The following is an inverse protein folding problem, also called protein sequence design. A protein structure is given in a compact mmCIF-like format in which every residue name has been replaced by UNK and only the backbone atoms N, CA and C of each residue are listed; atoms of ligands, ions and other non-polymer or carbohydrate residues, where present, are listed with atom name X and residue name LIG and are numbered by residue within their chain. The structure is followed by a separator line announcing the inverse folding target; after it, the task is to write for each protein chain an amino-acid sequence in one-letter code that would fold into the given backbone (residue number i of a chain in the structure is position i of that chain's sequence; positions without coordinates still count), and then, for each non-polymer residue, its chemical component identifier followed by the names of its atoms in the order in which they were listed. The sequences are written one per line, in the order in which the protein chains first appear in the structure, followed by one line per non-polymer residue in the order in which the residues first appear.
data_IF_049371694181
#
_entry.id   IF_049371694181
#
_cell.length_a   1.000
_cell.length_b   1.000
_cell.length_c   1.000
_cell.angle_alpha   90.00
_cell.angle_beta   90.00
_cell.angle_gamma   90.00
#
_symmetry.space_group_name_H-M   'P 1'
#
loop_
_entity.id
_entity.type
_entity.pdbx_description
1 polymer ?
#
# COMPACT_ATOMS: atom_id res chain seq x y z
N UNK A 1 -2.89 33.98 61.90
CA UNK A 1 -2.98 33.06 59.92
C UNK A 1 -1.73 31.85 60.35
N UNK A 2 -1.92 30.57 59.79
CA UNK A 2 -3.43 29.70 60.51
C UNK A 2 -2.98 28.26 60.56
N UNK A 3 -3.44 27.63 60.96
CA UNK A 3 -3.74 26.22 61.81
C UNK A 3 -3.13 25.09 60.51
N UNK A 4 -1.78 24.18 61.33
CA UNK A 4 -1.56 23.03 60.18
C UNK A 4 -2.02 21.76 61.23
N UNK A 5 -3.08 21.55 60.75
CA UNK A 5 -4.25 20.33 61.34
C UNK A 5 -3.95 18.90 60.55
N UNK A 6 -3.47 18.35 61.77
CA UNK A 6 -4.07 16.63 61.57
C UNK A 6 -3.43 15.44 60.77
N UNK A 7 -2.66 14.48 61.45
CA UNK A 7 -2.26 13.22 61.03
C UNK A 7 -3.40 12.40 60.92
N UNK A 8 -4.20 11.83 60.03
CA UNK A 8 -4.84 10.25 60.08
C UNK A 8 -4.53 9.37 59.11
N UNK A 9 -3.40 8.29 59.52
CA UNK A 9 -3.67 7.10 58.71
C UNK A 9 -4.94 6.80 58.36
N UNK A 10 -5.17 5.90 57.78
CA UNK A 10 -6.68 5.48 57.26
C UNK A 10 -6.79 4.08 56.13
N UNK A 11 -6.06 2.96 56.70
CA UNK A 11 -6.35 1.49 55.79
C UNK A 11 -5.89 1.42 54.21
N UNK A 12 -4.35 0.42 54.88
CA UNK A 12 -4.45 -0.86 53.60
C UNK A 12 -5.61 -1.78 53.68
N UNK A 13 -6.04 -2.38 53.05
CA UNK A 13 -6.57 -3.94 52.74
C UNK A 13 -7.45 -4.29 52.00
N UNK A 14 -7.44 -4.72 50.76
CA UNK A 14 -8.31 -5.58 49.98
C UNK A 14 -9.36 -5.53 49.54
N UNK A 15 -8.84 -5.06 47.96
CA UNK A 15 -9.90 -5.59 46.76
C UNK A 15 -8.66 -5.81 45.82
N UNK A 16 -8.71 -7.17 45.16
CA UNK A 16 -8.20 -7.59 44.46
C UNK A 16 -8.15 -7.03 42.90
N UNK A 17 -6.90 -6.08 42.28
CA UNK A 17 -6.92 -5.90 41.20
C UNK A 17 -7.20 -5.98 39.61
N UNK A 18 -8.31 -7.04 39.38
CA UNK A 18 -8.64 -6.94 38.00
C UNK A 18 -8.58 -6.00 37.22
N UNK A 19 -7.03 -6.44 36.40
CA UNK A 19 -6.97 -5.00 35.44
C UNK A 19 -8.14 -5.24 34.58
N UNK A 20 -8.23 -3.68 34.43
CA UNK A 20 -9.65 -3.40 33.75
C UNK A 20 -8.69 -2.62 32.20
N UNK A 21 -8.75 -3.38 31.36
CA UNK A 21 -8.49 -2.57 29.72
C UNK A 21 -9.94 -1.67 29.31
N UNK A 22 -9.45 -0.27 29.13
CA UNK A 22 -10.46 0.40 28.04
C UNK A 22 -10.96 -0.51 26.72
N UNK A 23 -12.18 -0.14 27.07
CA UNK A 23 -13.13 -1.08 25.52
C UNK A 23 -13.46 -0.18 24.56
N UNK A 24 -12.89 -0.67 23.51
CA UNK A 24 -12.91 -0.51 22.26
C UNK A 24 -14.30 0.23 22.01
N UNK A 25 -14.74 1.47 21.13
CA UNK A 25 -15.61 2.20 21.10
C UNK A 25 -16.31 1.01 19.84
N UNK A 26 -17.51 0.16 19.66
CA UNK A 26 -18.10 -0.04 18.31
C UNK A 26 -18.56 1.38 17.81
N UNK A 27 -18.12 1.32 16.49
CA UNK A 27 -18.81 2.13 15.70
C UNK A 27 -20.15 2.13 15.12
N UNK A 28 -21.48 2.75 15.76
CA UNK A 28 -22.82 2.47 15.44
C UNK A 28 -22.80 3.17 14.42
N UNK A 29 -22.86 2.04 12.92
CA UNK A 29 -23.31 2.99 11.70
C UNK A 29 -25.24 2.68 11.69
N UNK A 30 -25.60 3.70 11.77
CA UNK A 30 -27.38 4.09 12.27
C UNK A 30 -27.25 4.23 10.69
N UNK A 31 -28.19 2.91 9.98
CA UNK A 31 -28.82 3.07 8.83
C UNK A 31 -30.30 2.78 8.49
N UNK A 32 -31.27 3.31 8.38
CA UNK A 32 -32.64 3.95 8.83
C UNK A 32 -33.46 2.63 7.97
N UNK A 33 -34.52 2.18 8.82
CA UNK A 33 -35.18 0.86 8.22
C UNK A 33 -36.18 1.25 7.10
N UNK A 34 -36.28 0.22 6.45
CA UNK A 34 -37.82 -0.30 5.85
C UNK A 34 -37.31 -1.27 4.56
N UNK A 35 -37.89 -2.52 4.28
CA UNK A 35 -39.41 -3.00 4.59
C UNK A 35 -39.57 -4.44 4.94
N UNK A 36 -40.66 -5.46 5.81
CA UNK A 36 -40.92 -6.39 6.30
C UNK A 36 -40.60 -7.30 5.44
N UNK A 37 -39.70 -8.75 4.84
CA UNK A 37 -39.94 -9.71 4.61
C UNK A 37 -39.26 -10.87 5.60
N UNK A 38 -39.59 -12.32 5.99
CA UNK A 38 -39.76 -12.86 6.60
C UNK A 38 -38.09 -13.96 6.77
N UNK A 39 -37.58 -13.90 8.17
CA UNK A 39 -35.95 -14.21 8.43
C UNK A 39 -35.79 -15.59 7.58
N UNK A 40 -34.87 -15.46 6.69
CA UNK A 40 -33.92 -17.07 6.45
C UNK A 40 -32.62 -16.19 7.27
N UNK A 41 -32.44 -17.39 7.91
CA UNK A 41 -30.76 -17.83 8.90
C UNK A 41 -29.62 -17.35 7.81
N UNK A 42 -29.66 -16.13 7.38
CA UNK A 42 -28.25 -16.23 6.70
C UNK A 42 -27.11 -16.79 7.36
N UNK A 43 -26.06 -17.14 7.29
CA UNK A 43 -25.06 -17.87 7.51
C UNK A 43 -23.62 -16.68 7.43
N UNK A 44 -23.23 -16.10 8.20
CA UNK A 44 -22.51 -14.61 7.31
C UNK A 44 -21.34 -14.82 6.18
N UNK A 45 -21.81 -14.62 5.19
CA UNK A 45 -21.06 -14.73 4.23
C UNK A 45 -19.53 -13.97 4.04
N UNK A 46 -18.73 -14.47 3.72
CA UNK A 46 -17.05 -14.04 3.74
C UNK A 46 -16.95 -12.75 2.87
N UNK A 47 -16.05 -12.06 2.96
CA UNK A 47 -15.63 -11.07 2.54
C UNK A 47 -15.56 -11.42 0.86
N UNK A 48 -16.50 -10.36 0.29
CA UNK A 48 -16.46 -10.65 -1.74
C UNK A 48 -14.88 -10.29 -1.88
N UNK A 49 -14.69 -11.85 -2.47
CA UNK A 49 -13.53 -12.16 -2.53
C UNK A 49 -13.42 -11.20 -4.05
N UNK A 50 -12.54 -10.35 -4.69
CA UNK A 50 -12.42 -9.90 -6.18
C UNK A 50 -11.98 -11.20 -7.02
N UNK A 51 -11.42 -12.26 -6.12
CA UNK A 51 -10.96 -13.52 -7.36
C UNK A 51 -11.82 -14.51 -6.84
N UNK A 52 -12.91 -15.05 -7.71
CA UNK A 52 -13.69 -16.62 -7.54
C UNK A 52 -12.56 -17.77 -7.34
N UNK A 53 -13.17 -18.27 -5.95
CA UNK A 53 -11.81 -19.28 -5.69
C UNK A 53 -11.68 -20.62 -6.68
N UNK A 54 -10.76 -21.05 -7.54
CA UNK A 54 -10.71 -21.86 -8.58
C UNK A 54 -11.57 -23.35 -8.34
N UNK A 55 -11.31 -23.69 -6.36
CA UNK A 55 -11.52 -24.86 -6.15
C UNK A 55 -13.44 -24.49 -5.81
N UNK A 56 -13.58 -23.34 -5.44
CA UNK A 56 -14.85 -23.12 -4.90
C UNK A 56 -15.93 -23.23 -6.51
N UNK A 57 -16.09 -23.63 -7.28
CA UNK A 57 -16.59 -23.82 -8.37
C UNK A 57 -16.02 -24.68 -9.54
N UNK A 58 -16.34 -25.89 -9.57
CA UNK A 58 -15.31 -26.74 -10.81
C UNK A 58 -16.49 -26.40 -11.74
N UNK A 59 -15.50 -26.28 -12.91
CA UNK A 59 -15.93 -25.85 -13.95
C UNK A 59 -16.99 -27.06 -15.11
N UNK A 60 -18.03 -26.19 -14.78
CA UNK A 60 -19.63 -26.60 -14.65
C UNK A 60 -20.07 -26.59 -16.40
N UNK A 61 -20.64 -27.42 -17.19
CA UNK A 61 -20.56 -27.79 -18.45
C UNK A 61 -21.88 -26.71 -18.62
N UNK A 62 -22.66 -26.67 -17.71
CA UNK A 62 -23.68 -25.94 -17.53
C UNK A 62 -23.97 -24.45 -18.04
N UNK A 63 -23.71 -23.60 -18.73
CA UNK A 63 -23.33 -22.13 -18.90
C UNK A 63 -24.92 -21.58 -17.90
N UNK A 64 -23.92 -20.86 -17.03
CA UNK A 64 -24.93 -19.22 -16.61
C UNK A 64 -26.21 -18.65 -16.73
N UNK A 65 -27.11 -18.49 -16.84
CA UNK A 65 -27.86 -17.41 -17.15
C UNK A 65 -27.65 -16.20 -18.10
N UNK A 66 -26.48 -15.77 -16.90
CA UNK A 66 -25.54 -14.71 -17.31
C UNK A 66 -24.91 -14.23 -18.13
N UNK A 67 -24.26 -15.36 -18.29
CA UNK A 67 -23.37 -15.48 -19.55
C UNK A 67 -23.84 -15.51 -20.76
N UNK A 68 -25.49 -16.24 -20.85
CA UNK A 68 -25.97 -16.20 -22.14
C UNK A 68 -26.63 -14.97 -22.50
N UNK A 69 -26.49 -14.06 -21.73
CA UNK A 69 -27.47 -12.75 -21.61
C UNK A 69 -26.07 -11.93 -22.04
N UNK A 70 -24.73 -12.16 -21.47
CA UNK A 70 -23.52 -11.07 -22.44
C UNK A 70 -23.53 -11.73 -23.72
N UNK A 71 -23.55 -13.06 -23.90
CA UNK A 71 -23.33 -13.82 -25.39
C UNK A 71 -24.05 -13.14 -26.27
N UNK A 72 -25.66 -12.27 -25.97
CA UNK A 72 -26.06 -12.41 -26.79
C UNK A 72 -26.20 -10.19 -27.12
N UNK A 73 -25.38 -10.13 -26.10
CA UNK A 73 -24.87 -8.23 -26.42
C UNK A 73 -23.71 -7.97 -27.60
N UNK A 74 -24.44 -7.33 -28.67
CA UNK A 74 -24.01 -6.99 -29.94
C UNK A 74 -22.06 -6.20 -29.22
N UNK A 75 -22.35 -5.33 -28.51
CA UNK A 75 -21.27 -4.57 -28.04
C UNK A 75 -20.31 -5.60 -27.13
N UNK A 76 -21.00 -6.34 -26.70
CA UNK A 76 -19.71 -7.20 -25.95
C UNK A 76 -19.09 -7.72 -27.31
N UNK A 77 -19.55 -8.46 -27.53
CA UNK A 77 -19.26 -9.37 -29.13
C UNK A 77 -17.97 -8.00 -29.91
N UNK A 78 -18.46 -7.29 -30.06
CA UNK A 78 -17.88 -6.15 -30.66
C UNK A 78 -16.24 -6.04 -30.07
N UNK A 79 -16.41 -5.85 -28.38
CA UNK A 79 -15.55 -5.66 -27.76
C UNK A 79 -14.33 -6.58 -27.66
N UNK A 80 -15.15 -7.70 -27.84
CA UNK A 80 -14.21 -9.28 -27.82
C UNK A 80 -13.46 -9.24 -29.09
N UNK A 81 -13.98 -9.19 -30.66
CA UNK A 81 -13.64 -8.70 -31.92
C UNK A 81 -12.04 -7.95 -31.51
N UNK A 82 -12.35 -6.75 -30.96
CA UNK A 82 -11.31 -6.04 -30.88
C UNK A 82 -10.28 -6.28 -30.03
N UNK A 83 -10.14 -6.94 -29.10
CA UNK A 83 -9.46 -7.52 -28.22
C UNK A 83 -8.82 -8.93 -28.46
N UNK A 84 -9.16 -9.39 -29.38
CA UNK A 84 -8.83 -10.48 -30.24
C UNK A 84 -8.68 -11.85 -29.20
N UNK A 85 -8.35 -12.85 -29.84
CA UNK A 85 -8.35 -14.52 -29.20
C UNK A 85 -7.09 -14.19 -27.88
N UNK A 86 -8.17 -14.53 -26.46
CA UNK A 86 -6.74 -14.62 -25.67
C UNK A 86 -5.93 -15.97 -25.61
N UNK A 87 -4.98 -15.06 -25.84
CA UNK A 87 -3.81 -16.01 -26.35
C UNK A 87 -3.39 -16.37 -24.25
N UNK A 88 -4.29 -17.93 -24.34
CA UNK A 88 -3.49 -18.22 -23.01
C UNK A 88 -2.26 -18.96 -22.62
N UNK A 89 -1.51 -18.13 -22.10
CA UNK A 89 -0.04 -18.39 -21.59
C UNK A 89 -0.16 -19.72 -21.26
N UNK A 90 0.79 -20.50 -22.17
CA UNK A 90 0.48 -21.79 -22.01
C UNK A 90 1.01 -22.32 -20.55
N UNK A 91 0.30 -22.53 -19.02
CA UNK A 91 1.16 -22.52 -18.16
C UNK A 91 1.39 -24.10 -17.84
N UNK A 92 2.01 -24.77 -18.70
CA UNK A 92 2.05 -26.38 -18.67
C UNK A 92 3.77 -26.71 -19.28
N UNK A 93 4.27 -25.51 -19.51
CA UNK A 93 5.42 -25.78 -20.06
C UNK A 93 6.77 -25.04 -19.47
N UNK A 94 6.34 -24.32 -18.64
CA UNK A 94 7.40 -23.09 -18.59
C UNK A 94 7.08 -22.73 -16.94
N UNK A 95 6.57 -23.26 -15.71
CA UNK A 95 6.06 -23.06 -14.36
C UNK A 95 7.08 -23.85 -13.68
N UNK A 96 8.25 -24.94 -14.13
CA UNK A 96 9.18 -25.16 -13.35
C UNK A 96 10.00 -25.67 -14.31
N UNK A 97 11.18 -25.15 -14.88
CA UNK A 97 12.07 -25.66 -15.22
C UNK A 97 12.92 -26.94 -14.03
N UNK A 98 12.36 -28.08 -14.48
CA UNK A 98 13.22 -29.28 -14.25
C UNK A 98 14.41 -29.08 -14.88
N UNK A 99 15.93 -29.22 -14.00
CA UNK A 99 17.27 -28.85 -14.86
C UNK A 99 17.49 -29.32 -15.57
N UNK A 100 16.90 -30.34 -16.35
CA UNK A 100 17.34 -31.38 -17.50
C UNK A 100 17.44 -31.38 -18.77
N UNK A 101 16.07 -29.86 -19.46
CA UNK A 101 15.92 -29.48 -20.57
C UNK A 101 16.10 -27.98 -20.87
N UNK A 102 17.34 -27.55 -21.68
CA UNK A 102 17.19 -26.46 -22.03
C UNK A 102 15.83 -26.00 -22.90
N UNK A 103 14.99 -25.00 -22.87
CA UNK A 103 14.35 -25.07 -24.44
C UNK A 103 14.69 -24.49 -25.97
N UNK A 104 14.29 -24.93 -26.79
CA UNK A 104 14.86 -24.78 -28.24
C UNK A 104 14.34 -23.53 -28.56
N UNK A 105 15.59 -22.70 -28.79
CA UNK A 105 15.54 -21.10 -28.81
C UNK A 105 16.37 -20.33 -27.84
N UNK A 106 16.73 -21.08 -27.08
CA UNK A 106 17.41 -19.61 -25.99
C UNK A 106 18.90 -20.66 -25.47
N UNK A 107 19.89 -20.95 -26.47
CA UNK A 107 20.91 -20.43 -26.44
C UNK A 107 21.75 -19.69 -25.83
N UNK A 108 22.32 -19.92 -24.34
CA UNK A 108 22.84 -19.14 -23.75
C UNK A 108 22.10 -17.93 -22.82
N UNK A 109 21.01 -17.98 -22.73
CA UNK A 109 20.50 -17.21 -21.54
C UNK A 109 20.33 -18.10 -20.34
N UNK A 110 21.32 -17.73 -19.44
CA UNK A 110 21.35 -18.45 -17.66
C UNK A 110 19.72 -18.55 -17.34
N UNK A 111 19.15 -19.74 -16.61
CA UNK A 111 18.34 -19.59 -16.10
C UNK A 111 18.28 -19.62 -15.00
N UNK A 112 19.77 -19.61 -14.46
CA UNK A 112 20.14 -19.68 -13.00
C UNK A 112 19.94 -17.99 -12.97
N UNK A 113 19.41 -17.05 -12.07
CA UNK A 113 20.37 -16.04 -11.95
C UNK A 113 21.63 -15.84 -11.34
N UNK A 114 22.71 -15.88 -12.59
CA UNK A 114 23.86 -15.43 -12.26
C UNK A 114 24.47 -14.63 -10.93
N UNK A 115 25.64 -15.04 -10.25
CA UNK A 115 25.57 -14.78 -9.02
C UNK A 115 25.77 -13.11 -8.98
N UNK A 116 25.61 -12.98 -10.01
CA UNK A 116 25.87 -10.77 -10.02
C UNK A 116 24.69 -10.14 -8.58
N UNK A 117 25.42 -9.39 -8.32
CA UNK A 117 24.46 -8.76 -7.51
C UNK A 117 23.28 -7.95 -8.14
N UNK A 118 22.27 -8.11 -8.37
CA UNK A 118 21.18 -7.75 -9.00
C UNK A 118 20.31 -8.53 -9.79
N UNK A 119 20.67 -9.63 -9.96
CA UNK A 119 19.63 -10.43 -11.03
C UNK A 119 18.30 -10.90 -10.78
N UNK A 120 18.12 -10.62 -9.16
CA UNK A 120 16.46 -10.90 -8.74
C UNK A 120 15.74 -9.66 -8.04
N UNK A 121 14.87 -9.12 -8.72
CA UNK A 121 14.21 -8.01 -8.77
C UNK A 121 13.62 -8.02 -6.95
N UNK A 122 13.33 -8.99 -6.73
CA UNK A 122 12.58 -8.56 -4.95
C UNK A 122 13.91 -8.92 -4.19
N UNK A 123 15.49 -9.37 -4.45
CA UNK A 123 16.64 -8.90 -3.73
C UNK A 123 16.60 -7.46 -3.68
N UNK A 124 16.61 -6.62 -4.96
CA UNK A 124 16.74 -5.97 -5.73
C UNK A 124 15.85 -4.49 -4.83
N UNK A 125 14.23 -4.96 -4.38
CA UNK A 125 13.59 -4.48 -3.81
C UNK A 125 13.74 -4.28 -2.58
N UNK A 126 14.22 -5.81 -1.98
CA UNK A 126 14.53 -5.71 -0.43
C UNK A 126 15.83 -5.28 0.03
N UNK A 127 16.96 -4.64 -0.87
CA UNK A 127 17.90 -3.89 -0.41
C UNK A 127 17.62 -2.34 -0.84
N UNK A 128 16.66 -2.21 -1.72
CA UNK A 128 16.29 -0.73 -1.88
C UNK A 128 15.92 0.05 -0.29
N UNK A 129 14.68 -0.99 -0.21
CA UNK A 129 13.85 -0.79 1.49
C UNK A 129 15.40 -1.18 2.39
N UNK A 130 15.88 -1.72 2.59
CA UNK A 130 17.30 -1.52 3.72
C UNK A 130 18.00 -0.15 3.19
N UNK A 131 18.22 0.11 2.77
CA UNK A 131 19.00 1.25 2.13
C UNK A 131 17.97 2.37 1.77
N UNK A 132 16.79 3.08 1.83
CA UNK A 132 16.09 3.47 2.39
C UNK A 132 15.79 3.89 3.80
N UNK A 133 15.62 2.80 4.42
CA UNK A 133 15.41 2.42 6.15
C UNK A 133 16.53 3.24 7.11
N UNK A 134 17.80 2.66 6.50
CA UNK A 134 18.92 3.03 6.74
C UNK A 134 18.99 4.71 6.58
N UNK A 135 19.22 5.17 5.37
CA UNK A 135 18.99 7.18 5.04
C UNK A 135 17.95 7.42 6.25
N UNK A 136 17.18 7.34 6.78
CA UNK A 136 15.76 7.52 7.24
C UNK A 136 16.48 7.71 8.84
N UNK A 137 17.25 6.16 9.02
CA UNK A 137 17.41 6.26 10.96
C UNK A 137 18.63 7.54 10.75
N UNK A 138 19.58 7.69 10.01
CA UNK A 138 20.39 8.55 9.96
C UNK A 138 19.53 9.97 10.05
N UNK A 139 19.24 10.57 9.35
CA UNK A 139 18.38 11.48 9.30
C UNK A 139 17.64 11.92 10.47
N UNK A 140 17.47 10.86 11.47
CA UNK A 140 16.56 10.63 12.54
C UNK A 140 17.12 11.32 13.46
N UNK A 141 18.48 10.21 13.96
CA UNK A 141 19.69 10.41 14.39
C UNK A 141 20.32 11.48 14.48
N UNK A 142 20.68 12.38 13.22
CA UNK A 142 21.21 13.54 12.76
C UNK A 142 20.01 14.82 13.36
N UNK A 143 19.01 14.60 13.53
CA UNK A 143 17.55 15.87 13.60
C UNK A 143 18.04 16.10 15.25
N UNK A 144 17.99 17.35 15.04
CA UNK A 144 18.57 18.49 16.19
C UNK A 144 19.96 18.93 16.23
N UNK A 145 21.10 18.30 15.70
CA UNK A 145 22.27 18.24 15.26
C UNK A 145 22.40 19.49 14.94
N UNK A 146 23.60 20.28 15.14
CA UNK A 146 23.70 21.79 14.78
C UNK A 146 24.42 21.17 13.22
N UNK A 147 25.34 20.17 12.91
CA UNK A 147 25.18 19.22 11.32
C UNK A 147 24.25 19.00 10.64
N UNK A 148 23.14 19.07 10.95
CA UNK A 148 22.43 18.18 10.13
C UNK A 148 21.80 19.26 9.04
N UNK A 149 22.19 19.43 8.06
CA UNK A 149 21.90 19.73 7.01
C UNK A 149 20.51 19.93 6.40
N UNK A 150 19.87 19.34 6.86
CA UNK A 150 18.51 19.24 6.59
C UNK A 150 18.38 17.73 5.90
N UNK A 151 16.82 17.30 5.96
CA UNK A 151 16.43 15.75 5.23
C UNK A 151 16.42 15.89 3.97
N UNK A 152 16.57 14.50 3.69
CA UNK A 152 16.84 14.32 1.69
C UNK A 152 15.96 13.28 1.74
N UNK A 153 14.79 12.43 2.46
CA UNK A 153 13.61 11.88 1.87
C UNK A 153 12.42 12.85 2.19
N UNK A 154 11.59 13.06 1.10
CA UNK A 154 10.94 13.64 0.87
C UNK A 154 9.56 12.90 1.03
N UNK A 155 8.25 13.15 1.52
CA UNK A 155 6.96 12.89 0.86
C UNK A 155 6.47 13.55 -0.18
N UNK A 156 5.56 12.23 -0.93
CA UNK A 156 4.68 13.49 -1.80
C UNK A 156 3.87 14.59 -1.31
N UNK A 157 3.14 14.75 -0.79
CA UNK A 157 2.75 16.24 -0.24
C UNK A 157 3.76 17.24 0.16
N UNK A 158 4.97 17.05 0.35
CA UNK A 158 5.72 17.92 0.68
C UNK A 158 6.12 18.08 -0.62
N UNK A 159 6.39 17.34 -1.52
CA UNK A 159 7.02 17.71 -2.94
C UNK A 159 6.13 18.86 -3.56
N UNK A 160 4.44 18.45 -3.51
CA UNK A 160 3.40 19.39 -4.01
C UNK A 160 3.17 20.53 -3.53
N UNK A 161 4.01 20.75 -2.02
CA UNK A 161 3.65 21.73 -1.26
C UNK A 161 5.34 22.86 -2.03
N UNK A 162 6.41 22.09 -2.08
CA UNK A 162 7.31 22.79 -2.45
C UNK A 162 7.22 23.03 -4.13
N UNK A 163 6.77 22.47 -4.93
CA UNK A 163 6.20 22.77 -6.35
C UNK A 163 5.28 23.67 -6.16
N UNK A 164 4.30 24.16 -5.41
CA UNK A 164 3.44 25.19 -5.61
C UNK A 164 4.28 26.05 -4.89
N UNK A 165 5.23 26.50 -3.89
CA UNK A 165 5.41 27.22 -2.81
C UNK A 165 6.31 27.85 -4.24
N UNK A 166 7.12 27.06 -5.26
CA UNK A 166 7.89 27.74 -6.32
C UNK A 166 7.39 27.74 -7.30
N UNK A 167 6.37 27.64 -8.07
CA UNK A 167 5.37 27.96 -9.04
C UNK A 167 4.50 28.78 -9.10
N UNK A 168 4.09 28.86 -7.98
CA UNK A 168 2.52 30.10 -7.67
C UNK A 168 3.14 31.16 -6.92
N UNK A 169 4.02 30.73 -5.65
CA UNK A 169 4.15 31.54 -4.84
C UNK A 169 5.62 32.45 -5.22
N UNK A 170 6.50 31.64 -6.47
CA UNK A 170 7.66 31.97 -7.02
C UNK A 170 8.74 32.82 -5.80
N UNK A 171 8.67 31.67 -5.17
CA UNK A 171 9.85 31.44 -3.56
C UNK A 171 10.82 31.15 -4.01
N UNK A 172 11.85 31.51 -4.26
CA UNK A 172 13.70 30.62 -4.17
C UNK A 172 13.60 29.37 -3.83
N UNK A 173 13.97 28.66 -4.51
CA UNK A 173 14.32 27.36 -3.99
C UNK A 173 15.07 27.34 -2.60
N UNK A 174 16.31 27.82 -2.23
CA UNK A 174 16.92 27.79 -1.14
C UNK A 174 15.88 28.25 -0.01
N UNK A 175 15.04 29.41 0.14
CA UNK A 175 14.00 29.45 1.12
C UNK A 175 12.55 28.35 0.77
N UNK A 176 12.36 28.03 0.21
CA UNK A 176 11.70 26.70 0.17
C UNK A 176 12.41 25.22 1.16
N UNK A 177 13.47 25.43 0.72
CA UNK A 177 14.00 23.74 1.32
C UNK A 177 14.34 24.46 2.73
N UNK A 178 14.98 25.82 3.21
CA UNK A 178 14.94 25.95 4.39
C UNK A 178 13.22 26.10 5.56
N UNK A 179 12.58 26.18 4.66
CA UNK A 179 11.03 26.39 5.33
C UNK A 179 10.43 25.04 5.69
N UNK A 180 10.53 23.85 4.53
CA UNK A 180 10.87 22.57 4.62
C UNK A 180 11.61 22.04 4.99
N UNK A 181 12.43 22.05 5.62
CA UNK A 181 13.91 21.91 6.71
C UNK A 181 14.63 20.31 5.73
N UNK A 182 14.66 21.13 4.00
CA UNK A 182 15.22 19.81 3.16
C UNK A 182 16.70 20.03 3.49
N UNK A 183 17.34 19.31 2.75
CA UNK A 183 19.08 19.57 2.77
C UNK A 183 18.80 20.74 1.23
N UNK A 184 19.96 21.16 1.36
CA UNK A 184 19.89 22.36 0.19
C UNK A 184 20.36 21.59 -1.35
N UNK A 185 19.97 22.23 -2.23
CA UNK A 185 19.65 21.64 -3.81
C UNK A 185 19.30 20.33 -3.98
N UNK A 186 18.23 20.16 -3.40
CA UNK A 186 16.93 18.53 -3.53
C UNK A 186 16.04 19.11 -4.53
N UNK A 187 15.67 20.64 -4.42
CA UNK A 187 14.29 21.40 -5.25
C UNK A 187 14.59 21.10 -6.45
N UNK A 188 16.54 21.66 -6.97
CA UNK A 188 16.89 21.52 -8.48
C UNK A 188 17.13 19.99 -9.00
N UNK A 189 16.97 19.42 -8.37
CA UNK A 189 17.32 17.61 -8.77
C UNK A 189 15.85 16.83 -8.82
N UNK A 190 14.42 17.38 -8.74
CA UNK A 190 13.44 17.09 -8.47
C UNK A 190 12.75 17.55 -9.97
N UNK A 191 12.34 18.69 -10.98
CA UNK A 191 11.63 19.00 -11.53
C UNK A 191 12.44 20.57 -11.89
N UNK A 192 12.06 20.52 -13.52
CA UNK A 192 12.28 22.13 -13.85
C UNK A 192 11.19 22.70 -13.54
N UNK A 193 11.55 24.31 -13.56
CA UNK A 193 10.74 25.13 -13.17
C UNK A 193 9.50 25.01 -14.41
N UNK A 194 8.28 25.59 -13.78
CA UNK A 194 6.32 25.59 -14.22
C UNK A 194 6.24 24.10 -14.76
N UNK A 195 6.32 23.46 -13.63
CA UNK A 195 5.59 21.93 -13.62
C UNK A 195 4.76 21.63 -13.27
N UNK A 196 4.30 22.45 -12.28
CA UNK A 196 2.94 22.65 -11.37
C UNK A 196 1.38 23.09 -11.94
N UNK A 197 1.22 21.60 -12.37
CA UNK A 197 -0.27 22.05 -12.93
C UNK A 197 -1.07 21.87 -11.97
N UNK A 198 -2.07 22.53 -11.34
CA UNK A 198 -3.32 21.80 -10.22
C UNK A 198 -4.46 21.20 -11.45
N UNK A 199 -4.23 19.34 -11.91
CA UNK A 199 -5.73 19.12 -12.07
C UNK A 199 -5.93 18.48 -10.95
#
# INVERSE_FOLDING_TARGET
MGSGASKQAGKAAAAAGRRQYPSSSSILNSATSTSNAPSQSMKPTAPSQVHPNPEATPPTDTRDPHVDLDGRDPQFGAALQRLGPAMRKDLNKAAFPTSSQPPPGQQGQNIFPSKAPGSNAGMMAFQARERIAGKFEQELDDLGRSSFKGRSLISAKDVKEALRMRDEAGVSEQEIERQLRLQPGILSRLARPGVYANV
#
